data_IF_880455216506
#
_entry.id   IF_880455216506
#
_cell.length_a   1.000
_cell.length_b   1.000
_cell.length_c   1.000
_cell.angle_alpha   90.00
_cell.angle_beta   90.00
_cell.angle_gamma   90.00
#
_symmetry.space_group_name_H-M   'P 1'
#
loop_
_entity.id
_entity.type
_entity.pdbx_description
1 polymer ?
#
# COMPACT_ATOMS: atom_id res chain seq x y z
N UNK A 1 -25.92 -2.83 31.51
CA UNK A 1 -25.79 -2.91 30.30
C UNK A 1 -25.44 -1.83 29.00
N UNK A 2 -24.09 -2.11 28.62
CA UNK A 2 -23.49 -1.39 27.90
C UNK A 2 -23.63 -1.45 26.51
N UNK A 3 -24.38 -0.45 25.80
CA UNK A 3 -24.75 -0.53 24.68
C UNK A 3 -23.74 -0.62 23.41
N UNK A 4 -23.64 -1.77 22.83
CA UNK A 4 -22.65 -1.94 21.58
C UNK A 4 -23.50 -0.75 20.52
N UNK A 5 -22.62 0.07 20.44
CA UNK A 5 -22.77 1.27 19.10
C UNK A 5 -22.58 0.19 17.97
N UNK A 6 -23.82 -0.08 17.41
CA UNK A 6 -23.75 -0.54 16.31
C UNK A 6 -23.59 0.35 15.22
N UNK A 7 -22.25 0.35 14.79
CA UNK A 7 -21.89 1.37 14.19
C UNK A 7 -22.34 0.90 12.67
N UNK A 8 -22.68 2.38 12.05
CA UNK A 8 -23.37 1.52 10.60
C UNK A 8 -22.25 1.42 9.82
N UNK A 9 -22.90 0.38 8.65
CA UNK A 9 -21.72 -0.58 7.68
C UNK A 9 -20.92 0.34 7.23
N UNK A 10 -21.64 1.47 6.69
CA UNK A 10 -20.86 2.94 5.82
C UNK A 10 -19.96 3.13 6.86
N UNK A 11 -20.00 3.64 8.10
CA UNK A 11 -18.79 3.80 8.72
C UNK A 11 -17.68 3.05 8.41
N UNK A 12 -17.78 1.56 9.12
CA UNK A 12 -17.35 0.43 9.19
C UNK A 12 -16.20 0.22 7.69
N UNK A 13 -16.57 0.97 6.40
CA UNK A 13 -16.28 0.91 5.23
C UNK A 13 -15.31 1.92 5.13
N UNK A 14 -15.89 3.27 5.43
CA UNK A 14 -14.87 4.44 5.21
C UNK A 14 -13.42 4.08 6.24
N UNK A 15 -13.60 4.02 7.10
CA UNK A 15 -12.51 3.35 8.44
C UNK A 15 -11.44 2.19 7.64
N UNK A 16 -12.27 1.21 6.76
CA UNK A 16 -11.49 0.41 6.15
C UNK A 16 -10.47 1.08 4.94
N UNK A 17 -11.36 1.78 4.00
CA UNK A 17 -10.78 2.63 3.29
C UNK A 17 -9.44 3.57 3.65
N UNK A 18 -10.02 4.17 4.64
CA UNK A 18 -8.84 5.70 5.37
C UNK A 18 -7.41 4.67 6.32
N UNK A 19 -7.71 3.63 6.87
CA UNK A 19 -6.42 2.68 6.47
C UNK A 19 -5.85 2.17 5.42
N UNK A 20 -6.88 1.40 4.71
CA UNK A 20 -6.11 1.35 2.97
C UNK A 20 -5.17 2.11 2.45
N UNK A 21 -5.77 3.10 2.38
CA UNK A 21 -5.00 4.43 1.83
C UNK A 21 -3.57 4.74 2.93
N UNK A 22 -3.60 5.10 4.35
CA UNK A 22 -2.32 5.17 5.32
C UNK A 22 -1.61 4.29 4.77
N UNK A 23 -1.87 2.80 4.93
CA UNK A 23 -1.28 1.86 4.61
C UNK A 23 -0.39 2.07 2.88
N UNK A 24 -0.80 1.90 2.08
CA UNK A 24 -0.52 2.27 0.63
C UNK A 24 0.33 3.85 0.90
N UNK A 25 -0.06 4.41 1.32
CA UNK A 25 1.22 5.79 1.74
C UNK A 25 2.15 5.75 2.40
N UNK A 26 2.20 4.55 2.87
CA UNK A 26 3.49 4.17 4.36
C UNK A 26 4.30 3.31 2.71
N UNK A 27 3.67 2.51 2.47
CA UNK A 27 4.65 1.34 1.26
C UNK A 27 4.69 2.59 0.33
N UNK A 28 4.06 2.88 -0.24
CA UNK A 28 4.70 4.62 -1.27
C UNK A 28 5.46 5.13 -0.85
N UNK A 29 6.14 5.46 0.31
CA UNK A 29 7.41 5.98 0.67
C UNK A 29 8.65 5.17 0.66
N UNK A 30 8.44 3.79 0.45
CA UNK A 30 9.85 3.19 0.11
C UNK A 30 10.61 3.17 -1.11
N UNK A 31 11.85 3.33 -0.87
CA UNK A 31 13.27 3.33 -1.95
C UNK A 31 12.64 2.86 -2.86
N UNK A 32 12.34 1.26 -3.12
CA UNK A 32 12.09 0.66 -4.26
C UNK A 32 10.45 1.42 -5.07
N UNK A 33 9.77 1.92 -4.90
CA UNK A 33 9.20 2.85 -5.27
C UNK A 33 9.44 4.11 -5.90
N UNK A 34 9.31 4.33 -7.68
CA UNK A 34 9.88 5.33 -7.77
C UNK A 34 9.02 6.97 -7.58
N UNK A 35 9.52 7.43 -7.82
CA UNK A 35 8.60 9.00 -7.41
C UNK A 35 7.40 9.49 -8.15
N UNK A 36 7.68 9.09 -9.32
CA UNK A 36 6.78 9.34 -10.37
C UNK A 36 5.67 8.04 -10.13
N UNK A 37 5.86 6.88 -9.88
CA UNK A 37 4.86 5.92 -9.31
C UNK A 37 3.96 6.44 -7.98
N UNK A 38 4.80 7.00 -6.89
CA UNK A 38 3.86 6.77 -5.80
C UNK A 38 3.20 8.70 -6.54
N UNK A 39 3.42 9.32 -6.93
CA UNK A 39 2.37 10.86 -7.80
C UNK A 39 1.13 9.92 -8.30
N UNK A 40 1.49 9.31 -9.47
CA UNK A 40 0.74 8.14 -10.00
C UNK A 40 -0.55 7.50 -9.15
N UNK A 41 0.38 6.80 -8.28
CA UNK A 41 -0.40 6.01 -6.79
C UNK A 41 -1.53 7.06 -5.58
N UNK A 42 -1.02 8.36 -5.70
CA UNK A 42 -1.56 8.81 -4.82
C UNK A 42 -2.73 9.64 -4.80
N UNK A 43 -2.70 9.94 -6.52
CA UNK A 43 -3.98 10.61 -7.63
C UNK A 43 -5.12 8.75 -7.32
N UNK A 44 -4.26 8.05 -7.91
CA UNK A 44 -5.11 6.92 -7.58
C UNK A 44 -6.17 6.36 -6.24
N UNK A 45 -5.39 6.35 -5.15
CA UNK A 45 -5.60 6.19 -4.04
C UNK A 45 -6.94 7.48 -3.39
N UNK A 46 -6.72 8.39 -3.81
CA UNK A 46 -7.10 9.45 -3.48
C UNK A 46 -8.87 9.55 -4.30
N UNK A 47 -8.29 9.43 -5.72
CA UNK A 47 -9.73 8.61 -6.27
C UNK A 47 -10.53 7.69 -5.87
N UNK A 48 -9.89 6.48 -5.62
CA UNK A 48 -10.23 4.99 -5.46
C UNK A 48 -11.11 4.94 -4.44
N UNK A 49 -12.50 4.59 -4.39
CA UNK A 49 -13.33 4.15 -3.38
C UNK A 49 -13.75 2.54 -3.27
N UNK A 50 -13.04 1.85 -3.91
CA UNK A 50 -13.14 0.53 -4.36
C UNK A 50 -11.88 -0.28 -2.82
N UNK A 51 -12.24 -1.30 -1.66
CA UNK A 51 -11.27 -1.61 -1.40
C UNK A 51 -10.72 -2.69 -1.75
N UNK A 52 -11.21 -3.23 -2.63
CA UNK A 52 -10.50 -4.78 -3.01
C UNK A 52 -9.65 -4.13 -4.00
N UNK A 53 -9.88 -2.98 -4.60
CA UNK A 53 -8.75 -1.91 -5.74
C UNK A 53 -7.79 -2.08 -5.00
N UNK A 54 -7.66 -0.71 -4.06
CA UNK A 54 -7.05 -0.65 -2.98
C UNK A 54 -6.07 -1.83 -2.78
N UNK A 55 -6.60 -2.85 -2.25
CA UNK A 55 -6.16 -4.10 -1.95
C UNK A 55 -5.24 -4.83 -2.66
N UNK A 56 -5.69 -4.78 -3.80
CA UNK A 56 -4.72 -5.57 -5.12
C UNK A 56 -3.49 -4.68 -5.45
N UNK A 57 -3.74 -3.01 -5.14
CA UNK A 57 -2.43 -2.93 -5.35
C UNK A 57 -1.33 -2.34 -4.10
N UNK A 58 -1.78 -2.71 -3.11
CA UNK A 58 -0.89 -2.77 -2.13
C UNK A 58 -0.16 -3.96 -2.54
N UNK A 59 -1.34 -5.20 -2.92
CA UNK A 59 -0.53 -6.15 -2.71
C UNK A 59 0.73 -6.67 -4.16
N UNK A 60 0.47 -5.63 -5.04
CA UNK A 60 1.03 -5.19 -6.51
C UNK A 60 2.53 -4.26 -5.48
N UNK A 61 2.49 -3.39 -4.79
CA UNK A 61 3.21 -2.21 -4.23
C UNK A 61 4.34 -3.10 -3.43
N UNK A 62 3.91 -3.95 -2.20
CA UNK A 62 4.80 -5.08 -1.68
C UNK A 62 5.50 -6.17 -2.92
N UNK A 63 5.07 -7.12 -3.68
CA UNK A 63 5.92 -7.94 -4.33
C UNK A 63 6.80 -6.57 -5.64
N UNK A 64 6.57 -5.52 -5.62
CA UNK A 64 7.87 -4.70 -6.11
C UNK A 64 8.77 -4.35 -4.83
N UNK A 65 7.92 -3.86 -4.09
CA UNK A 65 9.43 -3.54 -2.93
C UNK A 65 10.29 -4.96 -2.94
N UNK A 66 9.41 -6.42 -2.72
CA UNK A 66 10.27 -7.79 -2.50
C UNK A 66 11.43 -7.90 -3.70
N UNK A 67 10.86 -7.75 -4.99
CA UNK A 67 11.54 -7.61 -6.53
C UNK A 67 12.87 -6.78 -6.01
N UNK A 68 12.45 -5.70 -5.71
CA UNK A 68 13.93 -4.68 -5.31
C UNK A 68 14.77 -5.11 -3.86
N UNK A 69 14.73 -5.29 -3.64
CA UNK A 69 15.27 -6.02 -2.25
C UNK A 69 15.89 -7.55 -2.55
N UNK A 70 15.42 -7.52 -3.40
CA UNK A 70 16.05 -9.36 -4.35
C UNK A 70 17.33 -8.73 -5.18
N UNK A 71 16.79 -7.35 -6.19
CA UNK A 71 17.94 -7.21 -6.73
C UNK A 71 18.75 -5.99 -6.07
N UNK A 72 18.63 -5.52 -5.07
CA UNK A 72 19.94 -5.07 -4.26
C UNK A 72 20.86 -6.29 -3.44
N UNK A 73 19.99 -7.29 -2.79
CA UNK A 73 20.97 -8.25 -2.28
C UNK A 73 21.82 -8.96 -3.78
N UNK A 74 20.78 -9.29 -4.70
CA UNK A 74 21.95 -9.51 -6.07
C UNK A 74 22.95 -8.75 -6.46
N UNK A 75 22.83 -7.73 -6.30
CA UNK A 75 23.70 -6.42 -6.34
C UNK A 75 24.83 -6.28 -5.59
N UNK A 76 24.70 -6.59 -3.88
CA UNK A 76 25.57 -7.11 -3.30
C UNK A 76 26.49 -7.90 -3.15
N UNK A 77 25.38 -9.34 -3.59
CA UNK A 77 26.16 -10.95 -3.61
C UNK A 77 26.77 -10.98 -5.22
N UNK A 78 27.45 -9.92 -5.57
CA UNK A 78 28.41 -10.01 -6.32
C UNK A 78 29.74 -9.83 -6.09
N UNK A 79 30.27 -11.17 -4.97
CA UNK A 79 31.60 -11.05 -4.63
C UNK A 79 32.37 -10.66 -6.09
N UNK A 80 33.45 -9.30 -6.20
CA UNK A 80 33.90 -9.07 -6.54
C UNK A 80 35.21 -10.18 -6.82
N UNK A 81 35.32 -11.13 -8.06
CA UNK A 81 36.57 -12.03 -8.06
C UNK A 81 36.92 -13.71 -7.76
#
# INVERSE_FOLDING_TARGET
MPVTPKMPPAAALTCKLEALRAELRCILQHPAIAPVRRQAAEAFICQCTDAVRLEQWLALAVTECGQWEERVLAMEEKPER
#
